data_IF_422674912520
#
_entry.id   IF_422674912520
#
_cell.length_a   1.000
_cell.length_b   1.000
_cell.length_c   1.000
_cell.angle_alpha   90.00
_cell.angle_beta   90.00
_cell.angle_gamma   90.00
#
_symmetry.space_group_name_H-M   'P 1'
#
loop_
_entity.id
_entity.type
_entity.pdbx_description
1 polymer ?
#
# COMPACT_ATOMS: atom_id res chain seq x y z
N UNK A 1 8.56 20.21 29.72
CA UNK A 1 7.74 20.97 29.38
C UNK A 1 6.82 21.70 28.46
N UNK A 2 6.78 20.50 27.80
CA UNK A 2 5.84 20.63 26.31
C UNK A 2 5.30 19.26 26.22
N UNK A 3 4.06 18.84 25.46
CA UNK A 3 3.37 17.77 25.18
C UNK A 3 4.03 17.02 23.41
N UNK A 4 3.41 15.65 23.01
CA UNK A 4 4.37 15.29 22.15
C UNK A 4 3.46 16.21 21.10
N UNK A 5 2.46 16.61 20.80
CA UNK A 5 1.64 17.86 20.15
C UNK A 5 2.31 18.90 19.98
N UNK A 6 3.33 19.61 20.78
CA UNK A 6 4.02 21.34 20.81
C UNK A 6 4.18 21.75 19.42
N UNK A 7 4.56 20.92 18.64
CA UNK A 7 5.15 21.37 17.00
C UNK A 7 4.32 20.34 16.05
N UNK A 8 3.16 20.22 16.70
CA UNK A 8 2.82 19.62 15.48
C UNK A 8 1.71 20.63 14.78
N UNK A 9 1.44 20.42 13.42
CA UNK A 9 1.00 21.38 12.65
C UNK A 9 -0.10 20.53 11.74
N UNK A 10 -1.51 21.14 11.75
CA UNK A 10 -2.57 20.03 11.82
C UNK A 10 -3.30 20.94 10.33
N UNK A 11 -3.11 22.21 10.54
CA UNK A 11 -4.42 23.12 10.39
C UNK A 11 -3.50 23.99 9.00
N UNK A 12 -4.13 23.46 7.58
CA UNK A 12 -3.46 24.10 6.96
C UNK A 12 -3.11 25.63 5.98
N UNK A 13 -3.41 26.87 6.98
CA UNK A 13 -2.94 27.62 7.02
C UNK A 13 -1.73 28.16 8.31
N UNK A 14 -1.60 27.46 9.34
CA UNK A 14 -0.50 27.25 10.28
C UNK A 14 0.31 25.90 9.56
N UNK A 15 0.57 25.26 8.21
CA UNK A 15 0.93 24.35 7.76
C UNK A 15 2.22 25.58 6.59
N UNK A 16 1.09 26.39 5.40
CA UNK A 16 1.41 27.14 4.59
C UNK A 16 2.60 28.31 5.70
N UNK A 17 1.98 28.67 6.76
CA UNK A 17 2.97 29.53 7.54
C UNK A 17 4.54 28.83 8.32
N UNK A 18 4.31 28.12 8.32
CA UNK A 18 5.53 27.20 9.03
C UNK A 18 6.52 26.77 7.95
N UNK A 19 6.03 26.35 6.91
CA UNK A 19 6.64 25.80 5.66
C UNK A 19 7.42 27.24 4.94
N UNK A 20 6.52 28.51 5.03
CA UNK A 20 7.22 30.02 4.74
C UNK A 20 8.47 30.30 5.66
N UNK A 21 7.64 30.51 7.21
CA UNK A 21 8.60 30.83 8.01
C UNK A 21 8.27 30.13 9.35
N UNK A 22 9.24 29.25 10.48
CA UNK A 22 8.84 28.48 11.44
C UNK A 22 8.61 29.21 12.70
N UNK A 23 9.02 30.33 12.60
CA UNK A 23 9.16 31.51 13.63
C UNK A 23 7.28 31.90 13.69
N UNK A 24 6.66 31.39 12.46
CA UNK A 24 5.42 32.23 12.67
C UNK A 24 4.38 31.21 14.13
N UNK A 25 4.72 30.48 13.92
CA UNK A 25 3.96 29.86 14.80
C UNK A 25 4.74 28.85 16.03
N UNK A 26 6.17 28.68 15.71
CA UNK A 26 7.30 28.24 16.29
C UNK A 26 8.26 29.05 17.18
N UNK A 27 7.41 29.37 19.07
CA UNK A 27 8.49 30.93 19.45
C UNK A 27 9.87 29.84 19.73
N UNK A 28 10.07 28.84 19.88
CA UNK A 28 11.10 28.15 20.40
C UNK A 28 11.26 26.79 19.06
N UNK A 29 12.26 26.34 18.89
CA UNK A 29 12.39 25.41 18.19
C UNK A 29 12.42 23.54 18.65
N UNK A 30 12.04 22.98 18.14
CA UNK A 30 11.94 21.70 18.42
C UNK A 30 12.97 20.96 19.07
N UNK A 31 14.06 21.23 18.89
CA UNK A 31 15.33 20.61 19.22
C UNK A 31 15.82 21.39 20.47
N UNK A 32 15.04 22.54 21.01
CA UNK A 32 15.87 23.30 22.45
C UNK A 32 15.00 22.23 23.34
N UNK A 33 14.29 21.78 23.38
CA UNK A 33 13.48 20.76 23.96
C UNK A 33 13.56 19.21 23.63
N UNK A 34 14.41 19.03 22.60
CA UNK A 34 14.68 17.55 22.72
C UNK A 34 13.86 16.62 21.41
N UNK A 35 12.81 17.08 20.83
CA UNK A 35 12.32 16.99 19.54
C UNK A 35 13.30 16.98 17.94
N UNK A 36 13.14 16.16 17.41
CA UNK A 36 14.38 16.40 16.12
C UNK A 36 13.71 16.71 14.97
N UNK A 37 12.20 17.33 15.17
CA UNK A 37 11.60 17.99 13.69
C UNK A 37 10.57 18.29 14.14
N UNK A 38 9.61 19.62 13.88
CA UNK A 38 8.15 19.52 13.26
C UNK A 38 7.28 18.45 12.59
N UNK A 39 6.24 18.00 13.28
CA UNK A 39 5.33 17.46 12.54
C UNK A 39 4.22 18.31 12.01
N UNK A 40 4.06 17.78 10.24
CA UNK A 40 2.90 17.97 9.71
C UNK A 40 2.25 16.87 9.57
N UNK A 41 0.99 16.98 10.43
CA UNK A 41 0.10 15.92 10.98
C UNK A 41 -0.99 16.02 9.66
N UNK A 42 -1.91 14.81 9.52
CA UNK A 42 -3.19 14.76 8.23
C UNK A 42 -4.19 14.75 9.25
N UNK A 43 -4.65 15.98 9.11
CA UNK A 43 -6.38 15.55 10.04
C UNK A 43 -7.17 16.16 9.66
N UNK A 44 -8.30 16.38 10.02
CA UNK A 44 -9.59 16.94 9.63
C UNK A 44 -9.55 18.59 8.78
N UNK A 45 -8.50 19.35 9.19
CA UNK A 45 -8.22 20.75 8.98
C UNK A 45 -7.29 20.40 7.75
N UNK A 46 -6.72 19.25 7.34
CA UNK A 46 -5.84 19.87 6.30
C UNK A 46 -6.21 19.74 4.91
N UNK A 47 -5.79 20.72 3.93
CA UNK A 47 -6.28 21.33 2.75
C UNK A 47 -5.03 20.54 1.64
N UNK A 48 -6.15 20.43 0.43
CA UNK A 48 -6.01 19.85 -0.62
C UNK A 48 -4.66 19.82 -1.15
N UNK A 49 -3.46 21.16 -0.66
CA UNK A 49 -2.14 21.11 -1.09
C UNK A 49 -1.69 20.42 -0.36
N UNK A 50 -1.59 20.88 1.48
CA UNK A 50 -1.50 19.59 2.42
C UNK A 50 -1.38 18.25 1.74
N UNK A 51 -2.58 17.65 1.47
CA UNK A 51 -2.92 16.32 0.96
C UNK A 51 -1.88 16.24 -0.59
N UNK A 52 -1.67 16.98 -1.36
CA UNK A 52 -0.70 16.75 -2.33
C UNK A 52 0.50 16.58 -2.01
N UNK A 53 1.01 17.55 -0.78
CA UNK A 53 2.48 17.22 -1.15
C UNK A 53 2.88 15.83 -0.16
N UNK A 54 1.57 15.54 1.27
CA UNK A 54 1.48 14.51 1.49
C UNK A 54 1.66 13.16 0.52
N UNK A 55 1.06 13.03 -0.43
CA UNK A 55 0.42 12.04 -1.62
C UNK A 55 2.77 12.14 -2.24
N UNK A 56 2.70 13.05 -2.68
CA UNK A 56 4.15 13.15 -3.45
C UNK A 56 5.43 12.89 -2.25
N UNK A 57 5.25 12.74 -1.44
CA UNK A 57 6.17 12.19 -0.35
C UNK A 57 5.90 10.87 -0.16
N UNK A 58 4.94 10.33 -0.19
CA UNK A 58 4.21 9.44 0.14
C UNK A 58 4.68 8.46 -1.51
N UNK A 59 5.13 9.29 -2.55
CA UNK A 59 5.68 8.66 -3.76
C UNK A 59 4.75 8.36 -5.16
N UNK A 60 3.48 9.04 -4.99
CA UNK A 60 2.03 9.23 -5.42
C UNK A 60 2.30 10.39 -6.15
N UNK A 61 2.26 10.29 -7.85
CA UNK A 61 2.05 11.05 -8.53
C UNK A 61 0.44 10.98 -9.45
N UNK A 62 -0.37 11.90 -8.99
CA UNK A 62 -1.83 11.66 -9.23
C UNK A 62 -2.27 12.80 -10.41
N UNK A 63 -3.06 12.40 -11.03
CA UNK A 63 -3.99 13.96 -11.72
C UNK A 63 -4.79 14.17 -11.00
N UNK A 64 -4.88 15.45 -11.68
CA UNK A 64 -6.54 16.79 -10.79
C UNK A 64 -7.41 15.92 -10.01
N UNK A 65 -7.87 14.42 -11.02
CA UNK A 65 -9.40 14.27 -11.08
C UNK A 65 -9.14 13.19 -9.46
N UNK A 66 -8.01 12.35 -9.77
CA UNK A 66 -7.82 11.25 -9.22
C UNK A 66 -7.29 11.55 -7.71
N UNK A 67 -6.70 12.71 -7.75
CA UNK A 67 -6.34 13.59 -6.24
C UNK A 67 -7.72 14.25 -5.42
N UNK A 68 -8.78 14.66 -6.46
CA UNK A 68 -10.02 15.21 -5.77
C UNK A 68 -11.11 14.16 -5.52
N UNK A 69 -10.74 12.55 -5.95
CA UNK A 69 -11.58 11.86 -5.23
C UNK A 69 -10.70 10.93 -4.11
N UNK A 70 -9.74 10.91 -3.85
CA UNK A 70 -8.90 10.66 -3.15
C UNK A 70 -8.64 11.45 -1.74
N UNK A 71 -8.99 12.75 -2.56
CA UNK A 71 -9.27 13.98 -1.38
C UNK A 71 -10.55 14.35 -0.27
N UNK A 72 -11.48 13.92 -1.37
CA UNK A 72 -13.01 13.62 -0.54
C UNK A 72 -13.00 12.49 0.51
N UNK A 73 -12.48 11.24 0.35
CA UNK A 73 -12.48 10.38 0.75
C UNK A 73 -11.76 10.07 2.15
N UNK A 74 -10.30 11.03 2.01
CA UNK A 74 -9.53 11.61 2.90
C UNK A 74 -9.97 12.11 3.95
N UNK A 75 -10.99 13.27 3.38
CA UNK A 75 -12.21 14.17 4.23
C UNK A 75 -12.63 13.15 5.41
N UNK A 76 -13.73 12.31 4.37
CA UNK A 76 -14.46 11.32 5.18
C UNK A 76 -13.81 10.79 6.49
N UNK A 77 -12.46 10.27 6.42
CA UNK A 77 -12.00 9.70 7.09
C UNK A 77 -11.60 10.01 8.19
N UNK A 78 -11.29 11.81 7.89
CA UNK A 78 -10.67 12.45 8.83
C UNK A 78 -11.37 13.30 9.90
N UNK A 79 -13.24 12.86 9.09
CA UNK A 79 -14.17 13.16 10.34
C UNK A 79 -14.53 12.20 11.30
N UNK A 80 -14.16 11.02 10.75
CA UNK A 80 -13.83 9.74 11.57
C UNK A 80 -12.99 9.64 12.77
N UNK A 81 -11.91 9.67 12.16
CA UNK A 81 -10.61 9.30 12.94
C UNK A 81 -9.87 10.90 12.95
N UNK A 82 -9.68 11.26 14.47
CA UNK A 82 -8.71 12.56 14.72
C UNK A 82 -7.23 12.18 14.02
N UNK A 83 -6.64 11.01 14.40
CA UNK A 83 -5.09 11.22 13.43
C UNK A 83 -4.99 10.44 12.26
N UNK A 84 -4.82 10.84 11.02
CA UNK A 84 -4.82 10.38 9.56
C UNK A 84 -3.64 9.96 9.40
N UNK A 85 -2.94 8.08 9.76
CA UNK A 85 -1.48 7.45 9.47
C UNK A 85 -1.44 7.67 7.53
N UNK A 86 0.33 7.57 7.47
CA UNK A 86 0.50 7.85 5.90
C UNK A 86 -0.47 5.82 5.41
N UNK A 87 -0.38 5.09 6.00
CA UNK A 87 -1.24 4.06 6.22
C UNK A 87 -2.10 4.00 5.69
N UNK A 88 -3.15 5.18 6.13
CA UNK A 88 -4.72 5.00 6.22
C UNK A 88 -5.04 6.00 4.52
N UNK A 89 -3.48 6.63 4.34
CA UNK A 89 -3.49 8.00 3.02
C UNK A 89 -3.30 6.74 2.20
N UNK A 90 -2.59 6.08 2.09
CA UNK A 90 -2.16 4.91 1.00
C UNK A 90 -3.26 3.68 0.50
N UNK A 91 -4.35 3.61 1.60
CA UNK A 91 -5.34 2.74 1.62
C UNK A 91 -6.35 3.74 0.79
N UNK A 92 -6.38 5.00 0.90
CA UNK A 92 -7.44 5.61 0.17
C UNK A 92 -7.09 6.01 -1.05
N UNK A 93 -5.57 5.89 -1.49
CA UNK A 93 -5.05 5.99 -2.88
C UNK A 93 -5.14 4.76 -3.57
N UNK A 94 -4.90 3.92 -3.09
CA UNK A 94 -4.70 2.59 -3.97
C UNK A 94 -6.30 2.27 -4.53
N UNK A 95 -7.25 2.48 -3.93
CA UNK A 95 -8.27 2.32 -4.91
C UNK A 95 -8.40 3.16 -6.04
N UNK A 96 -7.35 4.02 -6.49
CA UNK A 96 -7.90 5.31 -7.24
C UNK A 96 -6.67 4.98 -8.56
N UNK A 97 -5.65 4.48 -7.91
CA UNK A 97 -4.71 4.13 -8.59
C UNK A 97 -4.17 2.46 -9.16
N UNK A 98 -5.17 1.39 -8.71
CA UNK A 98 -4.87 -0.12 -8.89
C UNK A 98 -5.80 0.62 -10.60
N UNK A 99 -6.68 0.99 -10.59
CA UNK A 99 -7.02 1.07 -11.82
C UNK A 99 -6.42 1.48 -12.85
N UNK A 100 -4.98 2.29 -12.62
CA UNK A 100 -4.31 2.70 -13.97
C UNK A 100 -3.05 1.84 -14.55
N UNK A 101 -2.62 0.90 -13.65
CA UNK A 101 -1.43 0.13 -13.75
C UNK A 101 -1.45 -1.19 -13.23
N UNK A 102 -2.92 -2.42 -13.55
CA UNK A 102 -2.51 -3.52 -13.48
C UNK A 102 -1.27 -4.61 -14.28
N UNK A 103 -0.32 -3.86 -14.26
CA UNK A 103 0.73 -4.70 -14.82
C UNK A 103 0.31 -6.12 -15.16
N UNK A 104 -0.17 -7.04 -13.71
CA UNK A 104 -0.41 -8.58 -13.52
C UNK A 104 -1.63 -8.77 -12.88
N UNK A 105 -2.36 -9.10 -13.40
CA UNK A 105 -3.82 -10.11 -13.03
C UNK A 105 -3.99 -11.45 -12.84
N UNK A 106 -4.47 -11.41 -11.92
CA UNK A 106 -5.18 -12.54 -11.65
C UNK A 106 -6.44 -13.32 -12.90
N UNK A 107 -6.25 -14.20 -13.65
CA UNK A 107 -7.17 -14.65 -14.46
C UNK A 107 -7.67 -15.86 -13.77
N UNK A 108 -6.89 -16.92 -13.64
CA UNK A 108 -7.59 -18.47 -13.17
C UNK A 108 -6.25 -18.96 -11.72
N UNK A 109 -7.15 -19.38 -10.98
CA UNK A 109 -6.35 -20.09 -9.83
C UNK A 109 -7.23 -21.74 -9.37
N UNK A 110 -6.49 -22.09 -9.75
CA UNK A 110 -6.93 -23.87 -9.14
C UNK A 110 -6.03 -23.77 -7.81
N UNK A 111 -6.12 -24.47 -7.00
CA UNK A 111 -5.18 -25.10 -5.79
C UNK A 111 -6.11 -26.46 -5.52
N UNK A 112 -5.06 -27.37 -5.21
CA UNK A 112 -4.91 -28.79 -4.96
C UNK A 112 -4.74 -28.76 -3.40
N UNK A 113 -5.01 -29.49 -2.64
CA UNK A 113 -4.52 -29.37 -1.19
C UNK A 113 -5.47 -30.26 0.09
N UNK A 114 -4.78 -30.91 0.84
CA UNK A 114 -5.83 -31.40 2.07
C UNK A 114 -4.29 -32.29 2.04
N UNK A 115 -5.38 -33.15 3.46
CA UNK A 115 -4.45 -34.52 4.20
C UNK A 115 -3.93 -35.69 2.89
N UNK A 116 -4.94 -35.34 1.24
CA UNK A 116 -4.30 -36.37 0.54
C UNK A 116 -3.80 -35.51 -0.21
N UNK A 117 -3.38 -34.20 -0.75
CA UNK A 117 -2.70 -33.81 -1.75
C UNK A 117 -1.57 -33.14 -0.94
N UNK A 118 -0.63 -34.23 -0.95
CA UNK A 118 0.80 -33.53 -0.35
C UNK A 118 1.94 -33.88 -1.39
N UNK A 119 2.61 -32.86 -1.45
CA UNK A 119 2.97 -31.53 -1.28
C UNK A 119 1.53 -30.72 -2.05
N UNK A 120 0.81 -29.39 -1.54
CA UNK A 120 -0.25 -28.84 -1.86
C UNK A 120 0.62 -28.53 -3.63
N UNK A 121 -0.29 -28.34 -4.60
CA UNK A 121 -0.28 -27.66 -5.64
C UNK A 121 -1.19 -26.72 -6.06
N UNK A 122 -0.64 -25.53 -6.80
CA UNK A 122 -1.29 -24.22 -7.20
C UNK A 122 -1.70 -24.38 -8.62
N UNK A 123 -2.11 -24.21 -9.67
CA UNK A 123 -2.29 -24.22 -11.06
C UNK A 123 -2.71 -22.95 -11.21
N UNK A 124 -2.06 -21.73 -11.42
CA UNK A 124 -2.65 -20.54 -12.11
C UNK A 124 -1.97 -19.76 -13.09
N UNK A 125 -3.19 -18.85 -13.71
CA UNK A 125 -2.24 -17.81 -14.89
C UNK A 125 -2.45 -16.81 -14.56
N UNK A 126 -1.95 -16.23 -15.15
CA UNK A 126 -2.18 -14.38 -14.67
C UNK A 126 -1.65 -13.78 -16.34
N UNK A 127 -2.22 -12.63 -16.19
CA UNK A 127 -2.31 -11.61 -17.48
C UNK A 127 -0.84 -10.56 -17.26
N UNK A 128 -0.17 -10.56 -18.00
CA UNK A 128 1.35 -9.72 -17.62
C UNK A 128 1.21 -9.00 -18.55
N UNK A 129 0.77 -7.59 -18.53
CA UNK A 129 1.58 -7.13 -20.14
C UNK A 129 0.13 -7.03 -21.01
N UNK A 130 -0.85 -7.98 -20.28
CA UNK A 130 -1.68 -8.22 -21.86
C UNK A 130 -1.73 -9.58 -22.49
N UNK A 131 -0.22 -10.15 -21.74
CA UNK A 131 -0.30 -11.50 -22.34
C UNK A 131 0.02 -12.75 -21.43
N UNK A 132 -1.08 -13.66 -21.19
CA UNK A 132 -1.75 -14.89 -20.47
C UNK A 132 -0.24 -15.92 -20.55
N UNK A 133 -0.13 -15.93 -18.62
CA UNK A 133 0.88 -17.04 -18.74
C UNK A 133 0.35 -17.52 -17.65
N UNK A 134 1.05 -19.06 -17.64
CA UNK A 134 0.52 -19.99 -16.61
C UNK A 134 1.55 -20.85 -15.95
N UNK A 135 1.65 -21.41 -14.60
CA UNK A 135 2.47 -22.04 -13.83
C UNK A 135 1.70 -22.92 -13.25
N UNK A 136 2.27 -23.83 -13.11
CA UNK A 136 1.79 -25.04 -11.99
C UNK A 136 3.04 -24.93 -10.95
N UNK A 137 3.06 -25.36 -10.06
CA UNK A 137 3.74 -24.73 -8.97
C UNK A 137 3.42 -25.62 -7.62
N UNK A 138 4.47 -26.56 -7.21
CA UNK A 138 3.89 -26.77 -5.32
C UNK A 138 4.77 -25.95 -4.11
N UNK A 139 4.17 -26.26 -3.23
CA UNK A 139 5.11 -25.82 -2.17
C UNK A 139 4.47 -26.31 -0.84
N UNK A 140 5.27 -25.76 0.57
CA UNK A 140 4.71 -26.25 1.79
C UNK A 140 3.77 -25.99 2.35
N UNK A 141 3.05 -24.88 1.62
CA UNK A 141 1.53 -24.76 2.01
C UNK A 141 0.46 -24.08 0.67
N UNK A 142 -0.94 -24.22 0.72
CA UNK A 142 -1.56 -23.97 -0.10
C UNK A 142 -0.94 -22.67 -0.66
N UNK A 143 -1.20 -21.66 0.50
CA UNK A 143 -0.70 -20.05 0.00
C UNK A 143 0.77 -20.53 -0.33
N UNK A 144 1.67 -21.11 0.33
CA UNK A 144 3.11 -20.82 -0.49
C UNK A 144 3.08 -21.52 -2.04
N UNK A 145 2.44 -22.64 -2.36
CA UNK A 145 2.56 -23.36 -3.87
C UNK A 145 1.52 -21.72 -4.45
N UNK A 146 0.99 -20.95 -4.20
CA UNK A 146 0.48 -19.84 -5.28
C UNK A 146 1.48 -18.46 -5.44
N UNK A 147 2.12 -18.66 -4.25
CA UNK A 147 2.74 -17.23 -4.11
C UNK A 147 4.22 -18.02 -5.10
N UNK A 148 4.73 -19.05 -4.80
CA UNK A 148 5.71 -19.59 -5.80
C UNK A 148 5.22 -19.37 -6.87
N UNK A 149 4.19 -20.38 -7.43
CA UNK A 149 3.66 -19.91 -8.80
C UNK A 149 3.89 -18.44 -9.66
N UNK A 150 3.17 -17.80 -8.36
CA UNK A 150 3.57 -16.46 -9.02
C UNK A 150 4.91 -15.51 -8.84
N UNK A 151 5.77 -16.05 -8.25
CA UNK A 151 7.08 -15.78 -8.52
C UNK A 151 7.70 -16.17 -9.36
N UNK A 152 7.32 -17.44 -9.73
CA UNK A 152 7.66 -18.36 -11.49
C UNK A 152 6.92 -17.73 -12.44
N UNK A 153 6.20 -16.99 -12.40
CA UNK A 153 5.38 -16.23 -13.70
C UNK A 153 6.43 -14.70 -14.09
N UNK A 154 6.56 -14.11 -12.81
CA UNK A 154 6.32 -12.73 -12.80
C UNK A 154 8.21 -12.85 -12.68
N UNK A 155 9.22 -13.59 -12.34
CA UNK A 155 10.56 -13.58 -12.18
C UNK A 155 11.04 -13.11 -11.43
N UNK A 156 9.95 -12.71 -10.15
CA UNK A 156 10.04 -11.49 -9.05
C UNK A 156 10.36 -12.81 -7.77
N UNK A 157 11.45 -12.42 -6.89
CA UNK A 157 11.36 -12.96 -5.57
C UNK A 157 11.28 -12.13 -4.21
N UNK A 158 10.44 -11.02 -4.21
CA UNK A 158 10.75 -10.18 -2.99
C UNK A 158 10.73 -10.82 -1.62
N UNK A 159 11.21 -10.51 -0.50
CA UNK A 159 11.05 -11.16 0.84
C UNK A 159 9.64 -11.11 1.61
N UNK A 160 8.80 -12.03 1.88
CA UNK A 160 7.19 -11.35 2.17
C UNK A 160 7.80 -11.69 4.08
N UNK A 161 7.64 -10.55 4.22
CA UNK A 161 7.36 -9.77 5.49
C UNK A 161 6.01 -10.62 6.73
N UNK A 162 4.85 -10.11 5.96
CA UNK A 162 3.61 -10.42 6.51
C UNK A 162 2.65 -11.12 5.85
N UNK A 163 1.77 -11.93 5.87
CA UNK A 163 1.23 -12.21 5.36
C UNK A 163 -0.05 -12.93 6.84
N UNK A 164 -1.28 -11.96 6.54
CA UNK A 164 -2.12 -12.09 7.35
C UNK A 164 -3.65 -12.18 7.04
N UNK A 165 -4.45 -12.51 7.54
CA UNK A 165 -6.07 -13.21 7.28
C UNK A 165 -7.01 -12.35 7.99
N UNK A 166 -7.53 -11.44 7.88
CA UNK A 166 -8.39 -11.26 8.55
C UNK A 166 -10.26 -11.62 8.04
N UNK A 167 -10.95 -12.02 8.84
CA UNK A 167 -12.85 -12.07 8.54
C UNK A 167 -13.36 -11.00 8.44
N UNK A 168 -14.26 -10.26 7.62
CA UNK A 168 -14.99 -9.40 7.28
C UNK A 168 -15.83 -9.32 7.99
N UNK A 169 -16.51 -10.19 7.90
CA UNK A 169 -18.50 -10.44 8.05
C UNK A 169 -18.52 -11.81 8.78
N UNK A 170 -19.58 -11.38 9.64
CA UNK A 170 -20.13 -13.22 9.82
C UNK A 170 -20.88 -14.45 9.29
N UNK A 171 -21.06 -15.33 9.04
CA UNK A 171 -21.68 -16.27 8.26
C UNK A 171 -20.42 -17.75 7.74
N UNK A 172 -21.42 -18.26 7.16
CA UNK A 172 -20.56 -19.47 6.15
C UNK A 172 -20.46 -18.78 4.82
N UNK A 173 -20.50 -17.31 4.68
CA UNK A 173 -20.05 -16.50 3.20
C UNK A 173 -19.11 -15.38 3.79
N UNK A 174 -18.44 -15.80 4.83
CA UNK A 174 -17.85 -14.75 5.16
C UNK A 174 -16.67 -14.16 4.13
N UNK A 175 -16.46 -12.91 3.98
CA UNK A 175 -15.81 -12.40 3.36
C UNK A 175 -14.21 -12.43 3.99
N UNK A 176 -12.84 -12.83 3.31
CA UNK A 176 -11.61 -12.93 3.61
C UNK A 176 -11.23 -11.79 3.16
N UNK A 177 -10.56 -11.34 3.82
CA UNK A 177 -9.22 -10.24 3.24
C UNK A 177 -8.25 -10.50 3.80
N UNK A 178 -7.10 -10.18 2.91
CA UNK A 178 -6.05 -10.68 3.50
C UNK A 178 -5.27 -9.21 2.94
N UNK A 179 -4.17 -9.27 3.92
CA UNK A 179 -2.94 -8.54 3.48
C UNK A 179 -1.36 -9.10 3.83
N UNK A 180 -1.08 -8.47 2.47
CA UNK A 180 0.83 -9.06 2.39
C UNK A 180 1.52 -7.96 2.48
N UNK A 181 2.54 -8.45 3.10
CA UNK A 181 3.86 -7.00 3.25
C UNK A 181 4.95 -7.98 2.52
N UNK A 182 5.28 -7.22 1.40
CA UNK A 182 6.59 -7.60 0.48
C UNK A 182 7.64 -6.58 0.73
N UNK A 183 9.11 -6.69 1.19
CA UNK A 183 9.65 -6.32 0.97
C UNK A 183 10.70 -6.63 -0.16
N UNK A 184 11.84 -6.05 -0.98
CA UNK A 184 12.77 -5.80 -1.49
C UNK A 184 14.06 -4.57 -1.60
N UNK A 185 15.32 -5.09 -1.20
CA UNK A 185 16.11 -3.66 -1.05
C UNK A 185 15.90 -2.57 -0.26
N UNK A 186 15.59 -3.32 1.03
CA UNK A 186 15.00 -2.31 1.99
C UNK A 186 13.57 -1.18 1.81
N UNK A 187 12.92 -1.62 0.90
CA UNK A 187 11.70 -1.10 0.35
C UNK A 187 10.34 -2.10 0.93
N UNK A 188 9.69 -1.51 1.50
CA UNK A 188 8.41 -2.17 1.95
C UNK A 188 7.20 -1.84 1.06
N UNK A 189 6.49 -2.65 1.03
CA UNK A 189 5.13 -2.34 0.05
C UNK A 189 4.09 -3.10 0.85
N UNK A 190 2.57 -2.74 0.97
CA UNK A 190 1.80 -3.55 1.48
C UNK A 190 0.48 -4.13 0.01
N UNK A 191 0.43 -5.06 0.25
CA UNK A 191 -0.86 -5.32 -1.04
C UNK A 191 -2.31 -6.09 -0.12
N UNK A 192 -3.39 -5.45 -0.57
CA UNK A 192 -4.75 -6.37 0.00
C UNK A 192 -5.21 -6.77 -1.04
N UNK A 193 -6.52 -8.11 -0.54
CA UNK A 193 -7.19 -8.62 -1.13
C UNK A 193 -8.21 -9.58 -0.39
N UNK A 194 -8.93 -9.06 -1.25
CA UNK A 194 -10.48 -9.56 -0.53
C UNK A 194 -11.62 -10.57 -1.73
N UNK A 195 -11.92 -11.75 -0.77
CA UNK A 195 -12.42 -12.72 -1.73
C UNK A 195 -13.24 -13.51 -0.66
N UNK A 196 -14.75 -14.02 -1.15
CA UNK A 196 -15.17 -15.33 -0.23
C UNK A 196 -14.06 -16.58 -0.06
N UNK A 197 -13.39 -16.31 -1.42
CA UNK A 197 -12.33 -17.83 -1.15
C UNK A 197 -11.03 -17.32 -0.79
N UNK A 198 -10.75 -18.03 0.38
CA UNK A 198 -9.21 -16.99 0.87
C UNK A 198 -7.81 -17.24 -0.03
N UNK A 199 -8.15 -18.43 -0.57
CA UNK A 199 -6.94 -18.85 -1.23
C UNK A 199 -6.93 -17.50 -2.91
N UNK A 200 -8.07 -17.51 -3.04
CA UNK A 200 -7.85 -15.94 -4.17
C UNK A 200 -7.82 -14.83 -3.97
N UNK A 201 -8.27 -14.88 -2.31
CA UNK A 201 -8.01 -13.50 -1.85
C UNK A 201 -6.15 -12.92 -1.94
N UNK A 202 -5.97 -14.34 -1.38
CA UNK A 202 -4.46 -14.42 -0.67
C UNK A 202 -3.47 -14.06 -2.61
N UNK A 203 -3.78 -14.49 -3.62
CA UNK A 203 -3.25 -14.53 -4.77
C UNK A 203 -3.30 -12.89 -4.82
N UNK A 204 -4.54 -12.43 -4.79
CA UNK A 204 -4.95 -11.15 -5.22
C UNK A 204 -4.34 -10.09 -4.65
N UNK A 205 -3.95 -10.20 -2.72
CA UNK A 205 -3.32 -9.19 -2.21
C UNK A 205 -1.41 -9.55 -2.41
N UNK A 206 -1.44 -10.35 -2.59
CA UNK A 206 0.01 -10.53 -3.16
C UNK A 206 0.62 -10.29 -4.55
N UNK A 207 -0.30 -10.27 -5.56
CA UNK A 207 -0.17 -9.88 -6.78
C UNK A 207 -0.36 -8.11 -6.42
N UNK A 208 -1.32 -7.30 -6.01
CA UNK A 208 -1.34 -6.14 -5.59
C UNK A 208 -0.12 -5.28 -4.98
N UNK A 209 0.90 -6.60 -4.16
CA UNK A 209 1.75 -6.10 -3.19
C UNK A 209 3.21 -6.13 -4.22
N UNK A 210 3.06 -6.86 -5.60
CA UNK A 210 3.79 -7.21 -6.24
C UNK A 210 3.67 -5.84 -7.35
N UNK A 211 2.73 -5.76 -7.86
CA UNK A 211 2.63 -4.45 -8.59
C UNK A 211 2.59 -3.13 -8.52
N UNK A 212 2.57 -2.30 -6.60
CA UNK A 212 3.06 -1.77 -5.84
C UNK A 212 4.42 -2.15 -5.87
N UNK A 213 5.29 -2.75 -5.87
CA UNK A 213 6.61 -3.03 -5.96
C UNK A 213 7.38 -2.49 -6.74
N UNK A 214 6.90 -3.21 -8.20
CA UNK A 214 7.36 -2.79 -9.54
C UNK A 214 7.58 -1.21 -9.68
N UNK A 215 6.05 -0.64 -9.56
CA UNK A 215 6.23 0.78 -9.38
C UNK A 215 7.25 1.29 -8.37
N UNK A 216 7.65 0.78 -7.53
CA UNK A 216 8.49 1.33 -6.53
C UNK A 216 9.80 1.01 -7.17
N UNK A 217 9.91 0.77 -7.44
CA UNK A 217 11.44 0.21 -8.59
C UNK A 217 11.76 1.75 -9.68
N UNK A 218 10.73 1.37 -10.51
CA UNK A 218 11.01 2.47 -11.64
C UNK A 218 10.84 3.60 -11.24
N UNK A 219 10.55 4.16 -9.95
CA UNK A 219 10.76 5.14 -9.37
C UNK A 219 12.06 5.67 -9.04
N UNK A 220 12.80 4.59 -8.81
CA UNK A 220 14.30 4.65 -7.79
C UNK A 220 15.61 4.26 -8.88
N UNK A 221 15.04 3.69 -10.32
CA UNK A 221 15.97 3.88 -11.07
C UNK A 221 16.16 5.25 -11.91
N UNK A 222 17.41 5.81 -11.71
CA UNK A 222 17.57 7.03 -12.76
C UNK A 222 17.54 6.81 -13.94
N UNK A 223 17.34 7.15 -14.85
CA UNK A 223 17.29 6.88 -16.13
C UNK A 223 19.27 6.78 -16.71
N UNK A 224 19.75 5.78 -16.70
CA UNK A 224 21.17 5.72 -17.38
C UNK A 224 21.01 6.49 -18.21
N UNK A 225 22.02 7.81 -17.85
CA UNK A 225 22.44 8.84 -18.91
C UNK A 225 23.57 7.97 -20.06
N UNK A 226 22.86 8.02 -20.89
CA UNK A 226 23.59 7.47 -22.37
C UNK A 226 24.66 8.17 -22.52
N UNK A 227 26.05 7.73 -22.17
CA UNK A 227 26.84 8.88 -22.45
C UNK A 227 27.27 9.15 -24.05
#
# INVERSE_FOLDING_TARGET
>A
IVGANAFAHESGIHQDGMLKNAQTYEIMTPESVGLTESKLVMGKHSGRHAFRQKLTELGYDLGDNAIQDAFKRFKNLADLKKDVFDEDIVALVDDAVVRSNDTIQLVSLEVLCGTEHQPPRATLSLSIDGDEVRADTTGDGPVDAIFQAIKDLTSQRPHLQLYQVHAVTHGTDAQAEVTVRLEENGKTVNGQGADTDTMVASARAYINALNKLLIKREKTAPAALSA
#
